data_IF_406241754411
#
_entry.id   IF_406241754411
#
_cell.length_a   1.000
_cell.length_b   1.000
_cell.length_c   1.000
_cell.angle_alpha   90.00
_cell.angle_beta   90.00
_cell.angle_gamma   90.00
#
_symmetry.space_group_name_H-M   'P 1'
#
loop_
_entity.id
_entity.type
_entity.pdbx_description
1 polymer ?
#
# COMPACT_ATOMS: atom_id res chain seq x y z
N UNK A 1 -23.06 24.06 -12.78
CA UNK A 1 -21.95 23.36 -12.44
C UNK A 1 -22.33 22.83 -10.91
N UNK A 2 -22.14 21.17 -10.66
CA UNK A 2 -21.99 20.36 -9.44
C UNK A 2 -20.81 19.96 -9.15
N UNK A 3 -20.48 20.64 -7.96
CA UNK A 3 -18.74 20.71 -6.99
C UNK A 3 -19.45 19.49 -6.19
N UNK A 4 -18.95 17.61 -6.51
CA UNK A 4 -19.42 16.74 -5.40
C UNK A 4 -18.14 16.61 -4.54
N UNK A 5 -18.51 17.09 -3.23
CA UNK A 5 -17.03 16.78 -2.41
C UNK A 5 -17.05 15.35 -2.10
N UNK A 6 -16.19 14.63 -3.07
CA UNK A 6 -16.19 13.28 -2.76
C UNK A 6 -14.82 13.01 -1.41
N UNK A 7 -15.41 12.50 -0.62
CA UNK A 7 -14.59 11.80 0.25
C UNK A 7 -14.33 10.62 0.44
N UNK A 8 -12.89 9.96 0.00
CA UNK A 8 -13.19 8.26 -0.27
C UNK A 8 -12.17 7.74 0.84
N UNK A 9 -13.22 6.62 1.67
CA UNK A 9 -11.93 6.17 2.41
C UNK A 9 -10.96 4.74 2.35
N UNK A 10 -12.19 4.18 1.06
CA UNK A 10 -11.62 3.32 0.38
C UNK A 10 -11.83 2.96 -0.82
N UNK A 11 -10.98 1.82 -1.63
CA UNK A 11 -10.51 1.80 -2.91
C UNK A 11 -11.98 1.33 -3.91
N UNK A 12 -13.30 0.63 -3.07
CA UNK A 12 -14.36 0.74 -3.46
C UNK A 12 -14.79 1.80 -3.99
N UNK A 13 -15.11 2.73 -2.76
CA UNK A 13 -15.72 3.85 -2.75
C UNK A 13 -15.24 4.98 -3.87
N UNK A 14 -13.95 4.42 -4.14
CA UNK A 14 -13.63 5.63 -5.29
C UNK A 14 -14.16 4.57 -6.58
N UNK A 15 -13.64 3.33 -6.62
CA UNK A 15 -14.49 3.05 -7.95
C UNK A 15 -16.11 3.25 -8.10
N UNK A 16 -16.46 2.83 -7.55
CA UNK A 16 -18.15 3.15 -7.27
C UNK A 16 -18.35 4.75 -7.73
N UNK A 17 -17.91 5.48 -7.78
CA UNK A 17 -17.88 6.72 -8.04
C UNK A 17 -17.52 7.08 -9.39
N UNK A 18 -16.12 6.24 -9.35
CA UNK A 18 -16.11 6.61 -10.87
C UNK A 18 -17.03 6.02 -11.75
N UNK A 19 -17.29 4.82 -11.20
CA UNK A 19 -18.27 4.54 -12.29
C UNK A 19 -19.36 4.87 -12.36
N UNK A 20 -20.06 6.38 -11.55
CA UNK A 20 -20.97 6.69 -11.60
C UNK A 20 -20.86 7.69 -12.45
N UNK A 21 -20.28 8.38 -12.64
CA UNK A 21 -19.27 9.70 -13.20
C UNK A 21 -19.46 9.38 -14.85
N UNK A 22 -20.17 9.72 -15.46
CA UNK A 22 -19.70 9.82 -17.37
C UNK A 22 -18.60 9.91 -17.69
N UNK A 23 -18.20 9.43 -18.74
CA UNK A 23 -16.46 9.98 -19.35
C UNK A 23 -16.89 11.59 -20.10
N UNK A 24 -15.74 11.83 -19.93
CA UNK A 24 -15.65 13.77 -20.13
C UNK A 24 -15.79 14.33 -19.24
N UNK A 25 -16.41 14.10 -17.89
CA UNK A 25 -16.45 15.04 -16.62
C UNK A 25 -15.73 15.50 -16.03
N UNK A 26 -15.32 16.69 -15.65
CA UNK A 26 -14.09 17.59 -14.94
C UNK A 26 -14.95 17.48 -13.44
N UNK A 27 -14.12 16.24 -12.37
CA UNK A 27 -14.33 16.39 -11.62
C UNK A 27 -13.15 17.32 -10.43
N UNK A 28 -13.88 17.31 -9.33
CA UNK A 28 -12.92 18.15 -8.17
C UNK A 28 -12.29 17.24 -7.36
N UNK A 29 -11.25 17.20 -7.14
CA UNK A 29 -10.50 15.80 -6.21
C UNK A 29 -9.43 16.95 -5.35
N UNK A 30 -9.93 16.10 -4.05
CA UNK A 30 -9.21 16.89 -2.85
C UNK A 30 -8.32 15.54 -2.30
N UNK A 31 -7.02 15.69 -2.53
CA UNK A 31 -6.17 14.85 -2.26
C UNK A 31 -4.99 15.37 -0.71
N UNK A 32 -4.53 14.61 -0.37
CA UNK A 32 -3.21 15.00 0.68
C UNK A 32 -1.96 14.24 -0.07
N UNK A 33 -1.10 15.57 -0.49
CA UNK A 33 -0.02 15.56 -1.11
C UNK A 33 0.86 15.60 -0.04
N UNK A 34 1.92 14.48 -0.52
CA UNK A 34 3.32 14.48 0.63
C UNK A 34 4.60 14.53 -0.33
N UNK A 35 5.58 15.09 -0.22
CA UNK A 35 6.55 14.81 -1.37
C UNK A 35 7.70 14.63 -0.47
N UNK A 36 8.37 13.73 -1.59
CA UNK A 36 9.75 12.41 -0.99
C UNK A 36 10.98 14.19 -0.34
N UNK A 37 10.97 15.35 -0.33
CA UNK A 37 11.72 16.07 -0.03
C UNK A 37 11.41 17.01 1.09
N UNK A 38 9.60 16.39 1.83
CA UNK A 38 8.95 17.46 3.37
C UNK A 38 8.25 15.98 3.50
N UNK A 39 8.45 16.46 5.27
CA UNK A 39 7.49 15.53 6.14
C UNK A 39 6.15 16.12 6.04
N UNK A 40 5.69 17.30 5.75
CA UNK A 40 4.33 18.25 5.75
C UNK A 40 3.54 17.30 4.93
N UNK A 41 2.45 17.25 5.26
CA UNK A 41 1.42 16.80 4.28
C UNK A 41 0.63 17.93 4.15
N UNK A 42 0.38 18.40 3.04
CA UNK A 42 -0.40 19.28 2.32
C UNK A 42 -1.95 18.88 1.89
N UNK A 43 -3.06 19.89 1.64
CA UNK A 43 -4.30 19.45 1.33
C UNK A 43 -4.40 19.80 -0.26
N UNK A 44 -4.32 18.91 -1.79
CA UNK A 44 -4.30 19.85 -2.58
C UNK A 44 -5.60 19.60 -3.34
N UNK A 45 -5.90 20.91 -3.67
CA UNK A 45 -7.55 20.52 -4.96
C UNK A 45 -6.67 20.09 -6.10
N UNK A 46 -7.46 19.42 -7.21
CA UNK A 46 -7.18 19.17 -8.11
C UNK A 46 -8.35 18.88 -9.30
N UNK A 47 -8.41 19.54 -10.22
CA UNK A 47 -9.72 19.16 -11.57
C UNK A 47 -8.81 18.24 -12.44
N UNK A 48 -9.57 17.20 -12.71
CA UNK A 48 -9.12 16.15 -13.35
C UNK A 48 -10.28 15.84 -14.77
N UNK A 49 -10.19 15.80 -15.67
CA UNK A 49 -10.96 15.43 -16.48
C UNK A 49 -11.13 13.94 -16.87
N UNK A 50 -12.12 13.34 -16.42
CA UNK A 50 -12.28 11.76 -17.11
C UNK A 50 -12.06 11.16 -18.60
N UNK A 51 -11.93 10.30 -18.66
CA UNK A 51 -11.50 9.54 -20.15
C UNK A 51 -12.53 8.57 -20.08
N UNK A 52 -13.02 7.92 -21.40
CA UNK A 52 -13.21 6.93 -21.50
C UNK A 52 -12.33 5.85 -21.43
N UNK A 53 -12.33 4.42 -20.18
CA UNK A 53 -11.77 3.41 -20.34
C UNK A 53 -11.57 2.31 -21.27
N UNK A 54 -13.06 2.70 -22.25
CA UNK A 54 -12.95 1.54 -23.55
C UNK A 54 -11.91 2.29 -24.38
N UNK A 55 -11.93 3.48 -24.99
CA UNK A 55 -11.42 4.33 -25.81
C UNK A 55 -9.79 4.12 -25.39
N UNK A 56 -9.29 4.17 -24.01
CA UNK A 56 -8.20 4.02 -23.61
C UNK A 56 -7.90 2.71 -23.70
N UNK A 57 -7.92 2.01 -23.92
CA UNK A 57 -7.54 0.59 -24.23
C UNK A 57 -7.99 -0.17 -25.03
N UNK A 58 -8.75 0.79 -25.84
CA UNK A 58 -8.98 0.68 -27.35
C UNK A 58 -7.32 1.03 -28.11
N UNK A 59 -7.24 2.18 -27.53
CA UNK A 59 -5.55 3.03 -28.36
C UNK A 59 -4.27 2.20 -28.13
N UNK A 60 -4.43 2.14 -26.61
CA UNK A 60 -3.08 1.61 -25.86
C UNK A 60 -2.94 0.12 -25.47
N UNK A 61 -4.05 -0.88 -25.48
CA UNK A 61 -4.15 -2.03 -24.76
C UNK A 61 -5.32 -3.01 -25.15
N UNK A 62 -5.54 -3.17 -26.75
CA UNK A 62 -6.86 -3.81 -27.02
C UNK A 62 -7.53 -5.24 -26.69
N UNK A 63 -5.92 -5.93 -26.58
CA UNK A 63 -6.51 -7.67 -25.97
C UNK A 63 -6.61 -7.68 -24.75
N UNK A 64 -6.80 -6.23 -23.90
CA UNK A 64 -7.09 -6.33 -22.60
C UNK A 64 -8.50 -5.21 -22.51
N UNK A 65 -9.23 -5.21 -23.40
CA UNK A 65 -10.52 -4.21 -23.62
C UNK A 65 -11.72 -5.18 -23.44
N UNK A 66 -12.78 -4.16 -22.78
CA UNK A 66 -13.89 -5.25 -22.92
C UNK A 66 -15.05 -4.21 -23.15
N UNK A 67 -15.74 -4.82 -23.85
CA UNK A 67 -17.41 -3.79 -24.01
C UNK A 67 -18.29 -3.36 -22.46
N UNK A 68 -18.06 -4.16 -21.26
CA UNK A 68 -18.46 -3.47 -20.01
C UNK A 68 -17.55 -2.43 -19.72
N UNK A 69 -16.39 -1.68 -20.35
CA UNK A 69 -16.06 -0.52 -20.09
C UNK A 69 -16.18 0.71 -20.98
N UNK A 70 -17.13 0.43 -21.83
CA UNK A 70 -17.94 1.39 -22.24
C UNK A 70 -18.62 3.19 -21.13
N UNK A 71 -19.16 2.50 -20.73
CA UNK A 71 -19.56 3.33 -19.19
C UNK A 71 -18.46 3.40 -18.36
N UNK A 72 -17.18 3.19 -18.30
CA UNK A 72 -16.04 3.29 -17.41
C UNK A 72 -15.54 4.64 -17.13
N UNK A 73 -15.68 5.79 -16.81
CA UNK A 73 -14.63 6.87 -16.58
C UNK A 73 -13.28 6.32 -15.89
N UNK A 74 -12.55 6.77 -16.62
CA UNK A 74 -11.04 6.29 -16.40
C UNK A 74 -10.44 7.69 -16.04
N UNK A 75 -9.48 7.52 -14.92
CA UNK A 75 -8.55 8.50 -14.39
C UNK A 75 -7.23 8.18 -14.95
N UNK A 76 -6.73 7.07 -15.59
CA UNK A 76 -5.38 6.75 -15.51
C UNK A 76 -4.62 6.95 -14.17
N UNK A 77 -4.75 6.71 -13.09
CA UNK A 77 -4.11 6.58 -12.18
C UNK A 77 -4.00 5.55 -11.45
N UNK A 78 -2.58 4.69 -10.83
CA UNK A 78 -2.44 3.62 -10.31
C UNK A 78 -3.03 3.77 -8.61
N UNK A 79 -4.16 3.64 -8.39
CA UNK A 79 -4.20 3.59 -6.59
C UNK A 79 -3.59 2.44 -6.06
N UNK A 80 -2.47 2.49 -5.01
CA UNK A 80 -2.28 1.64 -4.59
C UNK A 80 -2.81 1.79 -2.86
N UNK A 81 -2.30 1.12 -1.90
CA UNK A 81 -2.73 1.20 -0.31
C UNK A 81 -1.49 1.66 0.20
N UNK A 82 -1.74 3.33 0.83
CA UNK A 82 -0.95 3.79 1.41
C UNK A 82 -0.05 2.85 3.14
N UNK A 83 -0.28 1.59 2.82
CA UNK A 83 -0.02 0.66 4.03
C UNK A 83 -0.25 -0.68 3.57
N UNK A 84 -0.78 -1.68 2.83
CA UNK A 84 -1.05 -2.87 2.30
C UNK A 84 -0.44 -3.36 1.23
N UNK A 85 0.50 -3.01 1.02
CA UNK A 85 1.40 -3.84 0.37
C UNK A 85 2.63 -4.17 2.31
N UNK A 86 2.30 -3.49 3.43
CA UNK A 86 2.58 -4.01 4.26
C UNK A 86 2.18 -5.72 4.69
N UNK A 87 3.09 -6.52 4.63
CA UNK A 87 2.45 -7.54 6.28
C UNK A 87 1.82 -7.11 7.08
N UNK A 88 0.83 -8.48 7.27
CA UNK A 88 -0.17 -7.80 8.60
C UNK A 88 1.10 -7.83 9.98
N UNK A 89 0.77 -7.18 10.80
CA UNK A 89 1.27 -7.06 11.97
C UNK A 89 1.51 -8.53 12.83
N UNK A 90 0.85 -9.26 12.38
CA UNK A 90 0.80 -10.41 13.18
C UNK A 90 1.70 -11.65 12.30
N UNK A 91 1.87 -11.44 10.83
CA UNK A 91 2.86 -11.65 10.32
C UNK A 91 4.00 -11.20 9.86
N UNK A 92 4.39 -9.80 10.56
CA UNK A 92 5.71 -9.07 10.79
C UNK A 92 5.96 -9.63 12.34
N UNK A 93 5.31 -9.84 13.35
CA UNK A 93 5.70 -10.62 14.81
C UNK A 93 6.33 -11.66 14.58
N UNK A 94 5.63 -12.62 14.11
CA UNK A 94 6.15 -13.97 13.63
C UNK A 94 7.31 -14.31 13.00
N UNK A 95 7.60 -13.27 11.91
CA UNK A 95 8.44 -13.21 10.86
C UNK A 95 9.80 -12.81 12.01
N UNK A 96 9.36 -11.61 12.67
CA UNK A 96 10.89 -10.86 13.14
C UNK A 96 11.11 -11.56 14.40
N UNK A 97 9.99 -12.40 15.00
CA UNK A 97 9.94 -13.18 16.13
C UNK A 97 10.77 -14.66 16.02
N UNK A 98 11.04 -15.12 14.50
CA UNK A 98 11.56 -16.28 14.17
C UNK A 98 10.15 -17.35 14.15
N UNK A 99 9.10 -17.18 14.91
CA UNK A 99 8.00 -17.53 14.63
C UNK A 99 7.56 -18.72 12.97
N UNK A 100 7.70 -17.88 11.83
CA UNK A 100 7.75 -18.52 10.63
C UNK A 100 8.62 -19.41 10.57
N UNK A 101 10.07 -19.60 10.78
CA UNK A 101 11.08 -20.15 11.02
C UNK A 101 10.71 -21.75 11.37
N UNK A 102 10.00 -21.59 12.20
CA UNK A 102 9.61 -22.65 13.13
C UNK A 102 8.42 -23.26 12.72
N UNK A 103 7.15 -22.59 12.15
CA UNK A 103 5.87 -22.99 12.22
C UNK A 103 5.52 -22.71 10.56
N UNK A 104 6.32 -21.83 9.92
CA UNK A 104 6.28 -21.46 8.47
C UNK A 104 6.47 -22.48 7.26
N UNK A 105 6.90 -23.92 7.70
CA UNK A 105 7.66 -24.66 6.73
C UNK A 105 8.49 -24.19 5.87
N UNK A 106 9.04 -24.89 4.69
CA UNK A 106 10.07 -23.89 4.26
C UNK A 106 9.95 -23.11 3.72
N UNK A 107 8.61 -22.52 3.07
CA UNK A 107 8.45 -20.66 2.93
C UNK A 107 9.12 -19.44 4.22
N UNK A 108 8.67 -20.00 5.44
CA UNK A 108 8.69 -19.30 6.71
C UNK A 108 9.85 -19.73 6.77
N UNK A 109 10.83 -20.58 6.71
CA UNK A 109 12.27 -20.96 6.86
C UNK A 109 12.98 -19.86 5.64
N UNK A 110 12.88 -19.40 4.44
CA UNK A 110 13.67 -19.11 3.63
C UNK A 110 13.13 -17.40 3.82
N UNK A 111 11.98 -17.30 4.55
CA UNK A 111 11.54 -15.48 4.56
C UNK A 111 12.06 -15.02 5.71
N UNK A 112 12.69 -16.21 6.47
CA UNK A 112 12.99 -15.84 7.86
C UNK A 112 14.58 -15.55 7.08
N UNK A 113 15.49 -16.45 6.76
CA UNK A 113 16.56 -16.09 6.18
C UNK A 113 17.04 -15.03 5.66
N UNK A 114 15.83 -14.66 4.55
CA UNK A 114 15.93 -13.27 3.69
C UNK A 114 16.08 -11.98 4.59
N UNK A 115 15.57 -11.89 5.80
CA UNK A 115 15.27 -10.88 6.50
C UNK A 115 16.27 -9.79 6.44
N UNK A 116 17.91 -10.23 6.65
CA UNK A 116 19.25 -9.31 6.77
C UNK A 116 19.03 -8.65 4.83
N UNK A 117 19.12 -9.07 4.23
CA UNK A 117 18.67 -8.63 2.69
C UNK A 117 17.76 -7.83 2.43
N UNK A 118 16.57 -8.03 3.10
CA UNK A 118 15.47 -6.64 3.25
C UNK A 118 15.45 -5.69 4.25
N UNK A 119 16.87 -5.90 4.95
CA UNK A 119 16.75 -4.85 5.71
C UNK A 119 15.95 -4.86 7.39
N UNK A 120 16.05 -5.79 7.42
CA UNK A 120 14.57 -6.21 8.51
C UNK A 120 15.36 -6.70 9.76
N UNK A 121 16.72 -7.49 9.45
CA UNK A 121 17.72 -7.76 10.77
C UNK A 121 19.12 -7.24 10.25
N UNK A 122 19.69 -6.70 11.55
CA UNK A 122 18.75 -6.22 12.62
C UNK A 122 17.39 -5.27 12.62
N UNK A 123 16.42 -5.78 13.45
CA UNK A 123 15.40 -4.91 13.26
C UNK A 123 15.90 -3.54 13.64
N UNK A 124 15.06 -2.47 12.21
CA UNK A 124 15.54 -1.46 12.39
C UNK A 124 14.32 -0.55 13.74
N UNK A 125 14.67 0.61 13.49
CA UNK A 125 14.43 1.22 15.30
C UNK A 125 12.77 1.45 14.98
N UNK A 126 12.50 1.69 13.66
CA UNK A 126 11.01 2.01 13.17
C UNK A 126 10.21 0.92 13.79
N UNK A 127 10.56 -0.66 13.26
CA UNK A 127 9.97 -1.08 13.39
C UNK A 127 9.66 -1.69 14.63
N UNK A 128 10.85 -1.65 15.36
CA UNK A 128 11.30 -2.13 16.85
C UNK A 128 10.00 -0.96 17.94
N UNK A 129 9.87 0.09 17.13
CA UNK A 129 8.86 1.04 18.03
C UNK A 129 7.55 0.57 17.93
N UNK A 130 7.21 -0.43 16.79
CA UNK A 130 5.84 -1.15 16.87
C UNK A 130 5.86 -2.00 17.76
N UNK A 131 6.92 -2.57 18.96
CA UNK A 131 6.63 -3.98 19.46
C UNK A 131 6.75 -3.21 21.23
N UNK A 132 5.95 -4.03 22.22
CA UNK A 132 6.32 -3.40 23.73
C UNK A 132 7.18 -4.51 24.04
N UNK A 133 8.63 -4.11 24.41
CA UNK A 133 9.52 -4.76 24.77
C UNK A 133 8.97 -5.37 25.86
N UNK A 134 9.10 -6.77 26.58
CA UNK A 134 8.97 -7.25 28.01
C UNK A 134 9.80 -7.07 28.80
N UNK A 135 10.85 -6.72 29.03
CA UNK A 135 11.86 -5.76 29.58
C UNK A 135 12.87 -4.91 28.95
N UNK A 136 13.59 -4.47 29.65
CA UNK A 136 14.85 -3.44 28.70
C UNK A 136 15.27 -3.38 27.59
N UNK A 137 14.09 -2.57 26.93
CA UNK A 137 14.49 -2.51 25.69
C UNK A 137 15.89 -2.63 24.46
N UNK A 138 16.86 -2.33 25.07
CA UNK A 138 18.01 -2.39 24.68
C UNK A 138 18.82 -3.82 24.77
N UNK A 139 18.43 -4.65 25.92
CA UNK A 139 19.25 -6.32 26.15
C UNK A 139 17.99 -6.92 24.98
N UNK A 140 16.56 -6.63 25.43
CA UNK A 140 15.41 -7.63 24.61
C UNK A 140 16.38 -7.07 22.90
N UNK A 141 16.44 -6.19 22.18
CA UNK A 141 16.57 -5.76 21.03
C UNK A 141 17.85 -6.89 20.94
N UNK A 142 19.00 -6.53 21.50
CA UNK A 142 20.06 -6.93 21.36
C UNK A 142 19.82 -9.01 21.45
N UNK A 143 19.32 -9.33 21.97
CA UNK A 143 18.77 -10.82 22.28
C UNK A 143 17.87 -11.21 21.20
N UNK A 144 17.02 -10.31 20.48
CA UNK A 144 16.46 -11.00 19.49
C UNK A 144 17.39 -10.82 17.68
N UNK A 145 18.30 -9.66 17.91
CA UNK A 145 19.14 -9.95 16.59
C UNK A 145 20.56 -11.15 17.14
N UNK A 146 20.14 -11.63 18.19
CA UNK A 146 21.75 -12.56 18.20
C UNK A 146 20.78 -13.51 18.38
N UNK A 147 19.61 -13.85 18.88
CA UNK A 147 18.80 -15.59 18.00
C UNK A 147 18.31 -15.54 16.87
N UNK A 148 18.11 -14.33 15.71
CA UNK A 148 18.28 -14.70 14.41
C UNK A 148 19.05 -14.93 13.73
N UNK A 149 20.50 -15.25 14.47
CA UNK A 149 21.91 -15.78 13.96
C UNK A 149 22.06 -17.29 14.19
N UNK A 150 21.02 -17.86 15.15
CA UNK A 150 21.22 -19.33 15.65
C UNK A 150 20.63 -20.23 14.46
N UNK A 151 19.57 -19.61 13.89
CA UNK A 151 19.02 -20.21 12.53
C UNK A 151 19.97 -20.46 11.31
#
# INVERSE_FOLDING_TARGET
>A
RISIPLQFSNQTSLTNVLDSIPPGTTIHITMLYASSSSTTVTQVAVNLTTASKYDYYTQYAPGLNSPSFKSESFLGVTTSYLGVEGYSMDFMKSTVFGADAIYGGTTGFFTTLSLPFQGLSPVPSGLAALFAAPFYAPLFWFTTNMFFWVF
#
